data_IF_661232967114
#
_entry.id   IF_661232967114
#
_cell.length_a   1.000
_cell.length_b   1.000
_cell.length_c   1.000
_cell.angle_alpha   90.00
_cell.angle_beta   90.00
_cell.angle_gamma   90.00
#
_symmetry.space_group_name_H-M   'P 1'
#
loop_
_entity.id
_entity.type
_entity.pdbx_description
1 polymer ?
#
# COMPACT_ATOMS: atom_id res chain seq x y z
N UNK A 1 9.58 6.71 9.11
CA UNK A 1 9.76 5.18 10.38
C UNK A 1 8.81 4.19 9.21
N UNK A 2 9.17 2.84 9.17
CA UNK A 2 8.69 1.64 8.80
C UNK A 2 6.99 1.10 9.22
N UNK A 3 6.24 1.53 8.68
CA UNK A 3 4.96 0.15 9.49
C UNK A 3 4.80 -1.06 8.72
N UNK A 4 4.75 -2.15 9.85
CA UNK A 4 4.03 -3.38 9.02
C UNK A 4 2.48 -3.47 9.05
N UNK A 5 2.09 -3.42 7.92
CA UNK A 5 0.39 -3.46 7.48
C UNK A 5 -0.38 -4.46 6.94
N UNK A 6 -1.68 -4.45 7.16
CA UNK A 6 -1.88 -5.62 6.33
C UNK A 6 -3.60 -4.62 5.19
N UNK A 7 -3.59 -5.82 4.51
CA UNK A 7 -4.58 -5.04 3.44
C UNK A 7 -6.26 -6.22 3.78
N UNK A 8 -6.98 -5.40 4.25
CA UNK A 8 -7.94 -6.34 4.72
C UNK A 8 -9.62 -5.55 4.11
N UNK A 9 -10.58 -6.82 3.56
CA UNK A 9 -11.67 -6.03 2.83
C UNK A 9 -12.46 -6.55 3.62
N UNK A 10 -13.71 -6.49 3.72
CA UNK A 10 -15.18 -6.85 3.81
C UNK A 10 -15.49 -7.85 3.16
N UNK A 11 -15.04 -8.31 1.32
CA UNK A 11 -15.35 -9.62 0.98
C UNK A 11 -14.85 -10.60 1.41
N UNK A 12 -13.81 -10.29 2.43
CA UNK A 12 -12.99 -11.77 2.66
C UNK A 12 -11.70 -11.88 2.46
N UNK A 13 -11.31 -10.61 1.47
CA UNK A 13 -9.84 -10.88 0.73
C UNK A 13 -9.16 -10.42 1.90
N UNK A 14 -7.44 -10.46 1.96
CA UNK A 14 -6.46 -10.55 3.41
C UNK A 14 -5.42 -10.64 2.81
N UNK A 15 -4.68 -9.42 2.07
CA UNK A 15 -3.39 -9.36 1.96
C UNK A 15 -2.40 -10.16 2.95
N UNK A 16 -1.27 -10.65 2.69
CA UNK A 16 -0.20 -11.13 3.78
C UNK A 16 0.33 -9.59 4.42
N UNK A 17 1.29 -9.82 5.34
CA UNK A 17 1.77 -8.39 6.21
C UNK A 17 2.49 -7.75 4.57
N UNK A 18 2.68 -6.61 4.50
CA UNK A 18 3.30 -5.83 3.80
C UNK A 18 4.05 -4.57 4.82
N UNK A 19 5.30 -4.05 4.21
CA UNK A 19 6.12 -2.94 4.72
C UNK A 19 5.66 -1.81 3.87
N UNK A 20 5.40 -0.63 4.44
CA UNK A 20 4.83 0.93 3.90
C UNK A 20 6.03 1.79 4.68
N UNK A 21 6.68 2.11 4.08
CA UNK A 21 7.88 3.39 3.79
C UNK A 21 8.71 2.59 3.85
N UNK A 22 9.97 2.96 5.10
CA UNK A 22 11.15 2.08 5.22
C UNK A 22 11.60 2.48 6.76
N UNK A 23 13.18 1.20 6.79
CA UNK A 23 13.85 1.44 8.19
C UNK A 23 14.59 3.07 8.18
N UNK A 24 14.86 3.29 9.36
CA UNK A 24 15.41 4.45 10.03
C UNK A 24 16.92 4.63 9.26
N UNK A 25 17.82 3.48 8.65
CA UNK A 25 18.72 3.03 7.92
C UNK A 25 18.70 3.46 6.45
N UNK A 26 17.62 3.21 5.78
CA UNK A 26 17.74 3.05 4.61
C UNK A 26 17.00 4.02 3.64
N UNK A 27 16.22 4.71 4.78
CA UNK A 27 14.92 5.89 3.95
C UNK A 27 15.45 6.40 2.67
N UNK A 28 16.40 6.57 2.57
CA UNK A 28 16.91 7.89 1.26
C UNK A 28 17.15 6.98 0.38
N UNK A 29 17.46 5.60 0.28
CA UNK A 29 17.62 4.69 -0.57
C UNK A 29 16.49 3.78 -0.75
N UNK A 30 15.03 3.37 -0.02
CA UNK A 30 14.80 2.73 -0.36
C UNK A 30 13.25 3.52 0.20
N UNK A 31 11.50 2.94 -0.31
CA UNK A 31 10.62 3.32 -0.03
C UNK A 31 9.77 2.54 -0.36
N UNK A 32 9.13 1.53 0.65
CA UNK A 32 8.49 0.47 0.49
C UNK A 32 6.77 0.91 0.24
N UNK A 33 6.21 0.39 -0.76
CA UNK A 33 4.40 0.73 -0.93
C UNK A 33 4.32 -0.43 -0.87
N UNK A 34 2.52 -0.73 -0.64
CA UNK A 34 1.86 -2.00 -0.91
C UNK A 34 1.62 -1.17 -3.04
N UNK A 35 1.43 -2.37 -3.69
CA UNK A 35 1.09 -1.95 -4.55
C UNK A 35 0.69 -3.32 -5.15
N UNK A 36 -0.51 -3.12 -6.46
CA UNK A 36 -1.36 -3.95 -6.93
C UNK A 36 -0.10 -4.76 -8.12
N UNK A 37 -0.43 -6.01 -8.90
CA UNK A 37 0.20 -6.50 -9.91
C UNK A 37 -1.06 -6.31 -11.15
N UNK A 38 -0.85 -5.68 -12.03
CA UNK A 38 -2.12 -6.04 -13.29
C UNK A 38 -2.19 -7.12 -13.91
N UNK A 39 -0.99 -7.80 -13.71
CA UNK A 39 -0.91 -10.15 -14.00
C UNK A 39 -1.59 -10.35 -13.36
N UNK A 40 -1.76 -10.57 -11.37
CA UNK A 40 -1.96 -11.15 -11.11
C UNK A 40 -3.14 -11.12 -10.01
N UNK A 41 -3.34 -9.63 -10.24
CA UNK A 41 -4.34 -8.98 -8.88
C UNK A 41 -3.95 -9.56 -7.17
N UNK A 42 -2.79 -9.79 -7.25
CA UNK A 42 -2.03 -9.87 -6.09
C UNK A 42 -1.71 -8.35 -5.34
N UNK A 43 -1.78 -8.03 -4.20
CA UNK A 43 -1.07 -7.24 -3.87
C UNK A 43 0.14 -7.32 -3.04
N UNK A 44 1.10 -6.72 -3.20
CA UNK A 44 2.70 -6.75 -3.15
C UNK A 44 3.40 -5.85 -2.74
N UNK A 45 4.63 -5.85 -2.47
CA UNK A 45 5.59 -4.67 -1.75
C UNK A 45 6.08 -4.21 -3.05
N UNK A 46 6.07 -2.57 -3.30
CA UNK A 46 6.83 -1.94 -4.24
C UNK A 46 8.14 -1.10 -3.68
N UNK A 47 9.41 -0.72 -3.67
CA UNK A 47 10.29 -0.16 -3.76
C UNK A 47 10.39 1.12 -4.49
N UNK A 48 9.20 2.38 -4.31
CA UNK A 48 9.33 3.66 -5.28
C UNK A 48 10.02 4.67 -5.64
N UNK A 49 11.68 3.80 -4.91
CA UNK A 49 13.06 4.68 -5.03
C UNK A 49 13.68 3.95 -5.90
N UNK A 50 13.03 2.77 -5.73
CA UNK A 50 13.99 1.71 -6.74
C UNK A 50 14.72 2.38 -8.52
N UNK A 51 15.70 2.03 -8.91
CA UNK A 51 16.27 2.67 -10.45
C UNK A 51 15.43 1.77 -11.63
N UNK A 52 14.48 0.70 -11.41
CA UNK A 52 14.09 0.03 -12.27
C UNK A 52 12.58 -0.22 -11.72
N UNK A 53 11.92 0.51 -11.61
CA UNK A 53 10.33 0.34 -11.18
C UNK A 53 9.75 -0.73 -11.86
N UNK A 54 8.84 -1.96 -12.00
CA UNK A 54 8.45 -2.50 -11.93
C UNK A 54 6.49 -2.28 -12.96
N UNK A 55 6.50 -1.80 -13.93
CA UNK A 55 5.42 -1.03 -14.91
C UNK A 55 4.30 -1.70 -14.96
N UNK A 56 4.08 -2.75 -14.44
CA UNK A 56 3.22 -4.02 -14.06
C UNK A 56 2.14 -3.53 -12.66
N UNK A 57 2.98 -3.17 -12.15
CA UNK A 57 2.88 -2.48 -10.14
C UNK A 57 2.15 -0.97 -10.42
N UNK A 58 1.06 -1.42 -9.88
CA UNK A 58 0.57 0.39 -9.58
C UNK A 58 0.25 0.74 -8.10
N UNK A 59 0.85 1.17 -7.35
CA UNK A 59 0.97 1.74 -5.84
C UNK A 59 -0.68 1.58 -5.60
N UNK A 60 -0.82 1.34 -3.98
CA UNK A 60 -1.83 2.15 -3.56
C UNK A 60 -1.65 3.52 -3.30
N UNK A 61 -0.60 4.41 -3.35
CA UNK A 61 -0.20 5.66 -3.37
C UNK A 61 -1.38 6.42 -4.66
N UNK A 62 -1.42 5.57 -6.17
CA UNK A 62 -1.80 5.96 -7.06
C UNK A 62 -3.32 6.44 -6.89
N UNK A 63 -3.85 7.88 -7.44
CA UNK A 63 -5.49 7.95 -6.78
C UNK A 63 -6.49 7.44 -8.04
N UNK A 64 -6.28 6.72 -8.56
CA UNK A 64 -6.87 5.77 -9.51
C UNK A 64 -7.47 4.80 -8.42
N UNK A 65 -6.36 3.98 -7.46
CA UNK A 65 -6.59 2.77 -6.61
C UNK A 65 -7.54 3.36 -5.20
N UNK A 66 -8.13 4.38 -5.41
CA UNK A 66 -9.15 5.42 -4.54
C UNK A 66 -10.14 5.93 -4.63
N UNK A 67 -11.14 5.89 -3.56
CA UNK A 67 -12.32 6.67 -3.53
C UNK A 67 -11.85 7.77 -3.34
N UNK A 68 -12.20 8.64 -4.95
CA UNK A 68 -11.75 10.29 -4.76
C UNK A 68 -12.79 11.03 -3.51
N UNK A 69 -13.62 10.37 -2.60
CA UNK A 69 -14.53 11.05 -2.43
C UNK A 69 -13.86 10.60 -0.26
N UNK A 70 -12.77 9.88 -0.48
CA UNK A 70 -12.57 9.27 1.02
C UNK A 70 -11.82 10.52 1.89
N UNK A 71 -12.34 10.97 2.52
CA UNK A 71 -11.80 12.01 3.87
C UNK A 71 -11.25 11.05 4.74
N UNK A 72 -10.59 10.06 4.57
CA UNK A 72 -9.92 8.65 5.08
C UNK A 72 -8.42 9.31 6.28
N UNK A 73 -8.22 8.66 7.20
CA UNK A 73 -6.82 8.29 7.98
C UNK A 73 -6.19 8.48 6.77
N UNK A 74 -4.54 8.73 7.08
CA UNK A 74 -3.69 8.05 6.16
C UNK A 74 -2.26 7.68 7.03
N UNK A 75 -1.89 6.42 6.24
CA UNK A 75 -0.56 6.44 6.82
C UNK A 75 0.13 7.38 5.88
N UNK A 76 1.14 8.08 6.91
CA UNK A 76 1.80 8.80 5.89
C UNK A 76 3.48 8.55 6.90
N UNK A 77 4.78 8.24 5.24
CA UNK A 77 5.79 7.82 5.40
C UNK A 77 6.46 9.10 4.50
N UNK A 78 6.85 9.94 5.25
CA UNK A 78 7.66 11.40 4.54
C UNK A 78 6.95 11.62 3.93
N UNK A 79 6.87 11.95 2.44
CA UNK A 79 6.23 12.82 1.74
C UNK A 79 5.14 11.38 0.92
N UNK A 80 4.44 10.23 1.42
CA UNK A 80 4.37 8.99 0.95
C UNK A 80 3.09 8.94 1.48
N UNK A 81 1.61 9.35 0.72
CA UNK A 81 0.61 9.13 1.88
C UNK A 81 -0.21 7.73 1.16
N UNK A 82 -0.42 7.00 2.32
CA UNK A 82 -1.36 5.54 1.70
C UNK A 82 -3.14 6.01 2.52
N UNK A 83 -3.81 6.29 1.83
CA UNK A 83 -4.82 5.73 2.21
C UNK A 83 -5.60 4.45 3.37
N UNK A 84 -6.03 4.76 4.95
CA UNK A 84 -5.77 3.74 5.23
C UNK A 84 -7.49 2.63 4.64
N UNK A 85 -8.48 3.53 4.17
CA UNK A 85 -9.42 2.75 3.97
C UNK A 85 -10.06 2.82 2.40
N UNK A 86 -10.89 2.35 1.56
CA UNK A 86 -11.77 2.67 0.92
C UNK A 86 -10.75 2.79 -0.77
N UNK A 87 -9.67 1.77 -0.74
CA UNK A 87 -8.74 1.29 -1.41
C UNK A 87 -9.67 0.52 -2.80
N UNK A 88 -9.36 0.18 -3.42
CA UNK A 88 -9.93 -0.84 -4.53
C UNK A 88 -8.96 -2.24 -4.33
N UNK A 89 -10.17 -2.80 -3.67
CA UNK A 89 -9.96 -4.37 -3.81
C UNK A 89 -9.92 -5.43 -4.70
N UNK A 90 -9.07 -6.05 -5.20
CA UNK A 90 -8.84 -6.64 -6.53
C UNK A 90 -10.03 -8.33 -5.84
N UNK A 91 -10.31 -8.44 -4.94
CA UNK A 91 -11.10 -9.85 -4.86
C UNK A 91 -12.89 -9.52 -5.30
N UNK A 92 -13.20 -7.79 -4.68
CA UNK A 92 -14.54 -7.62 -4.71
C UNK A 92 -14.68 -6.44 -5.59
N UNK A 93 -13.68 -6.19 -6.64
CA UNK A 93 -13.52 -4.92 -7.68
C UNK A 93 -14.49 -3.62 -7.22
N UNK A 94 -14.04 -3.44 -5.50
CA UNK A 94 -14.73 -2.08 -5.06
C UNK A 94 -14.06 -1.35 -4.54
N UNK A 95 -14.11 -0.30 -3.80
CA UNK A 95 -13.45 0.53 -3.25
C UNK A 95 -13.71 -0.06 -1.64
N UNK A 96 -13.25 -0.69 -0.90
CA UNK A 96 -13.23 -1.49 -0.01
C UNK A 96 -12.58 -1.76 0.89
N UNK A 97 -10.93 -2.06 0.31
CA UNK A 97 -10.27 -2.83 1.18
C UNK A 97 -9.48 -1.57 2.30
N UNK A 98 -9.13 -1.76 3.34
CA UNK A 98 -8.52 -0.94 3.86
C UNK A 98 -7.02 -1.45 4.49
N UNK A 99 -6.05 -0.84 4.65
CA UNK A 99 -4.64 -1.14 5.20
C UNK A 99 -4.64 -0.57 6.93
N UNK A 100 -4.75 -1.72 7.70
CA UNK A 100 -4.46 -1.64 9.21
C UNK A 100 -2.67 -1.71 9.36
N UNK A 101 -2.48 -1.16 10.27
CA UNK A 101 -1.06 -1.02 10.61
C UNK A 101 -0.93 -1.61 11.77
N UNK A 102 -0.04 -3.00 11.85
CA UNK A 102 0.17 -3.74 12.65
C UNK A 102 1.50 -3.34 13.63
N UNK A 103 2.17 -2.58 13.53
CA UNK A 103 3.42 -2.21 14.41
C UNK A 103 4.51 -1.47 13.36
N UNK A 104 5.22 -0.91 14.19
CA UNK A 104 6.81 -0.30 13.31
C UNK A 104 7.55 -1.08 13.10
N UNK A 105 8.29 -1.33 11.61
CA UNK A 105 9.50 -1.62 11.98
C UNK A 105 10.81 -0.53 11.75
N UNK A 106 11.62 -0.96 12.32
CA UNK A 106 13.15 -0.51 11.51
C UNK A 106 14.26 -1.34 10.83
#
# INVERSE_FOLDING_TARGET
MGEIIKGICKCGYQTKELKFGAGMADFEHSRTVPAISMMTAEIVELDILSKSPNPQLVPYTDPRLHDQYCTCTRLEAWDTLLPTERNYCPGCHQFSLGFESLGLYD
#
